data_IF_573717361620
#
_entry.id   IF_573717361620
#
_cell.length_a   1.000
_cell.length_b   1.000
_cell.length_c   1.000
_cell.angle_alpha   90.00
_cell.angle_beta   90.00
_cell.angle_gamma   90.00
#
_symmetry.space_group_name_H-M   'P 1'
#
loop_
_entity.id
_entity.type
_entity.pdbx_description
1 polymer ?
#
# COMPACT_ATOMS: atom_id res chain seq x y z
N UNK A 1 -25.04 -14.31 -6.99
CA UNK A 1 -24.36 -14.26 -5.85
C UNK A 1 -23.05 -14.18 -6.60
N UNK A 2 -22.38 -12.98 -5.37
CA UNK A 2 -20.77 -12.38 -6.13
C UNK A 2 -19.73 -13.69 -5.59
N UNK A 3 -18.74 -13.69 -6.80
CA UNK A 3 -18.21 -14.75 -6.73
C UNK A 3 -17.02 -14.11 -5.97
N UNK A 4 -16.30 -15.25 -5.02
CA UNK A 4 -15.24 -15.02 -3.59
C UNK A 4 -13.70 -14.67 -4.76
N UNK A 5 -13.82 -14.84 -6.00
CA UNK A 5 -13.01 -14.63 -7.01
C UNK A 5 -12.49 -12.80 -7.16
N UNK A 6 -13.81 -12.18 -6.90
CA UNK A 6 -14.52 -10.71 -7.42
C UNK A 6 -13.79 -9.79 -5.54
N UNK A 7 -13.44 -10.50 -4.43
CA UNK A 7 -12.99 -10.07 -3.47
C UNK A 7 -11.83 -9.12 -3.66
N UNK A 8 -10.67 -10.27 -3.90
CA UNK A 8 -9.43 -9.34 -3.86
C UNK A 8 -9.44 -8.71 -4.86
N UNK A 9 -9.37 -7.95 -6.31
CA UNK A 9 -9.91 -7.35 -7.16
C UNK A 9 -10.49 -6.04 -6.16
N UNK A 10 -11.64 -6.10 -5.96
CA UNK A 10 -12.31 -5.30 -5.05
C UNK A 10 -11.34 -4.53 -4.05
N UNK A 11 -10.99 -4.89 -3.18
CA UNK A 11 -10.39 -4.50 -2.13
C UNK A 11 -8.63 -3.91 -2.48
N UNK A 12 -8.45 -4.21 -3.64
CA UNK A 12 -7.14 -3.42 -3.86
C UNK A 12 -6.83 -2.12 -4.00
N UNK A 13 -7.98 -1.48 -4.11
CA UNK A 13 -8.27 -0.25 -4.44
C UNK A 13 -8.33 0.51 -3.02
N UNK A 14 -8.19 0.47 -2.19
CA UNK A 14 -8.24 0.93 -0.80
C UNK A 14 -6.71 1.13 -0.48
N UNK A 15 -6.10 0.13 -0.51
CA UNK A 15 -4.67 0.39 -0.11
C UNK A 15 -3.60 0.94 -1.27
N UNK A 16 -4.09 0.96 -2.38
CA UNK A 16 -3.60 1.68 -3.64
C UNK A 16 -3.63 3.47 -3.44
N UNK A 17 -5.13 3.64 -3.07
CA UNK A 17 -5.77 4.79 -2.92
C UNK A 17 -5.16 5.99 -1.86
N UNK A 18 -5.25 4.96 -0.59
CA UNK A 18 -5.29 5.47 0.56
C UNK A 18 -3.50 6.09 0.90
N UNK A 19 -2.17 4.36 0.20
CA UNK A 19 -0.96 4.72 0.63
C UNK A 19 -0.58 5.88 -0.42
N UNK A 20 -1.29 6.10 -1.44
CA UNK A 20 -0.50 7.11 -2.54
C UNK A 20 -0.79 8.69 -1.81
N UNK A 21 -2.03 8.77 -1.34
CA UNK A 21 -2.79 10.18 -0.94
C UNK A 21 -2.27 10.43 0.22
N UNK A 22 -2.35 9.24 1.08
CA UNK A 22 -1.41 9.94 2.29
C UNK A 22 0.13 9.82 2.53
N UNK A 23 0.87 9.58 1.32
CA UNK A 23 2.33 10.16 1.17
C UNK A 23 2.11 11.66 0.77
N UNK A 24 0.95 12.20 -0.57
CA UNK A 24 1.53 13.12 -1.13
C UNK A 24 0.80 14.39 0.24
N UNK A 25 -0.12 13.68 1.30
CA UNK A 25 -0.59 14.44 2.58
C UNK A 25 0.90 14.68 3.30
N UNK A 26 1.64 13.93 3.62
CA UNK A 26 2.59 13.40 4.17
C UNK A 26 3.72 14.39 3.64
N UNK A 27 4.23 14.78 2.53
CA UNK A 27 4.96 15.37 1.34
C UNK A 27 4.80 16.72 1.59
N UNK A 28 3.20 16.74 1.10
CA UNK A 28 2.54 18.41 1.60
C UNK A 28 3.02 18.59 2.62
N UNK A 29 3.03 18.18 3.98
CA UNK A 29 3.33 18.65 4.91
C UNK A 29 4.38 19.05 5.68
N UNK A 30 5.39 18.28 4.31
CA UNK A 30 7.01 19.59 4.40
C UNK A 30 6.66 20.88 3.83
N UNK A 31 5.91 20.77 2.40
CA UNK A 31 6.05 22.22 1.54
C UNK A 31 5.14 23.10 2.60
N UNK A 32 3.99 22.97 2.79
CA UNK A 32 3.16 23.60 3.87
C UNK A 32 3.05 23.46 5.17
N UNK A 33 4.52 23.75 5.70
CA UNK A 33 4.69 23.80 7.25
C UNK A 33 3.82 24.23 8.33
N UNK A 34 2.69 25.18 7.91
CA UNK A 34 1.71 25.80 8.80
C UNK A 34 0.64 24.98 9.15
N UNK A 35 0.55 23.91 7.73
CA UNK A 35 -0.67 22.82 8.04
C UNK A 35 -0.73 21.42 8.34
N UNK A 36 -1.02 21.74 10.31
CA UNK A 36 -0.09 20.51 10.85
C UNK A 36 -1.65 19.12 10.74
N UNK A 37 -2.47 19.62 9.80
CA UNK A 37 -3.30 18.86 9.71
C UNK A 37 -3.00 17.67 8.46
N UNK A 38 -2.05 18.40 7.70
CA UNK A 38 -1.72 17.02 6.50
C UNK A 38 -1.23 16.05 7.11
N UNK A 39 0.03 16.28 8.24
CA UNK A 39 0.75 14.93 8.71
C UNK A 39 -0.15 14.21 9.37
N UNK A 40 -1.22 14.46 10.35
CA UNK A 40 -1.91 13.82 10.64
C UNK A 40 -2.97 13.15 9.91
N UNK A 41 -3.65 13.74 8.69
CA UNK A 41 -4.01 13.16 7.43
C UNK A 41 -3.22 11.66 6.82
N UNK A 42 -1.98 12.55 6.80
CA UNK A 42 -0.68 11.39 6.23
C UNK A 42 -0.35 10.29 6.76
N UNK A 43 -0.56 10.64 8.11
CA UNK A 43 -0.95 9.23 9.60
C UNK A 43 -1.71 8.62 9.18
N UNK A 44 -3.06 9.18 9.60
CA UNK A 44 -4.18 8.20 9.45
C UNK A 44 -4.70 7.22 8.08
N UNK A 45 -4.42 7.79 6.91
CA UNK A 45 -4.26 7.26 5.65
C UNK A 45 -3.04 6.30 5.42
N UNK A 46 -2.13 6.05 6.35
CA UNK A 46 -0.99 4.96 6.26
C UNK A 46 -1.61 3.81 6.89
N UNK A 47 -2.19 4.03 8.01
CA UNK A 47 -2.49 3.35 9.31
C UNK A 47 -3.67 2.59 8.56
N UNK A 48 -4.86 3.32 8.12
CA UNK A 48 -5.79 2.95 7.25
C UNK A 48 -5.51 2.06 6.13
N UNK A 49 -4.60 2.45 5.82
CA UNK A 49 -4.02 2.15 4.16
C UNK A 49 -3.14 0.49 4.40
N UNK A 50 -2.78 0.57 5.08
CA UNK A 50 -2.07 -0.65 6.04
C UNK A 50 -2.90 -1.79 6.47
N UNK A 51 -3.84 -1.28 7.18
CA UNK A 51 -4.78 -2.58 7.67
C UNK A 51 -5.60 -3.15 6.27
N UNK A 52 -5.89 -1.84 5.03
CA UNK A 52 -6.51 -2.21 4.00
C UNK A 52 -5.77 -3.24 3.46
N UNK A 53 -4.37 -2.91 3.22
CA UNK A 53 -3.27 -4.04 2.58
C UNK A 53 -2.87 -4.94 2.85
N UNK A 54 -3.31 -5.50 4.48
CA UNK A 54 -3.47 -6.83 5.00
C UNK A 54 -4.94 -7.54 4.76
N UNK A 55 -5.63 -6.82 4.80
CA UNK A 55 -6.99 -7.44 3.83
C UNK A 55 -6.99 -8.07 2.27
N UNK A 56 -6.40 -7.07 1.54
CA UNK A 56 -6.32 -7.18 0.08
C UNK A 56 -5.62 -8.28 0.33
N UNK A 57 -4.16 -8.69 0.92
CA UNK A 57 -2.86 -9.21 0.54
C UNK A 57 -3.57 -11.09 1.45
N UNK A 58 -4.68 -11.00 2.14
CA UNK A 58 -5.19 -11.89 2.47
C UNK A 58 -6.00 -12.73 1.70
N UNK A 59 -6.83 -11.95 0.97
CA UNK A 59 -8.04 -12.24 0.01
C UNK A 59 -7.21 -12.43 -1.19
N UNK A 60 -5.91 -12.05 -1.82
CA UNK A 60 -5.16 -12.29 -2.50
C UNK A 60 -4.87 -14.29 -2.43
N UNK A 61 -4.29 -14.36 -1.22
CA UNK A 61 -3.73 -15.61 -0.89
C UNK A 61 -5.20 -16.79 -0.88
N UNK A 62 -5.90 -16.41 -0.09
CA UNK A 62 -7.29 -17.33 -0.08
C UNK A 62 -8.32 -17.49 -1.30
N UNK A 63 -8.21 -16.22 -1.91
CA UNK A 63 -9.46 -16.39 -3.03
C UNK A 63 -8.85 -16.36 -4.45
N UNK A 64 -7.83 -15.97 -4.86
CA UNK A 64 -7.39 -15.86 -6.32
C UNK A 64 -6.45 -17.32 -6.23
N UNK A 65 -6.43 -17.60 -7.74
CA UNK A 65 -6.28 -19.42 -8.69
C UNK A 65 -4.94 -19.33 -8.90
N UNK A 66 -4.09 -19.74 -8.29
CA UNK A 66 -2.91 -20.29 -9.32
C UNK A 66 -2.98 -19.94 -11.01
N UNK A 67 -1.84 -19.65 -11.50
CA UNK A 67 -1.52 -19.04 -12.67
C UNK A 67 -0.32 -19.84 -13.01
N UNK A 68 -0.22 -20.08 -14.66
CA UNK A 68 1.35 -20.53 -15.20
C UNK A 68 1.72 -20.24 -16.59
N UNK A 69 2.82 -20.60 -16.74
CA UNK A 69 3.95 -20.11 -17.96
C UNK A 69 3.84 -18.35 -17.63
N UNK A 70 3.57 -17.69 -18.59
CA UNK A 70 3.88 -15.80 -18.46
C UNK A 70 2.67 -14.83 -17.91
N UNK A 71 1.59 -15.40 -17.74
CA UNK A 71 0.80 -15.16 -16.47
C UNK A 71 0.97 -15.40 -14.98
N UNK A 72 1.55 -16.58 -15.10
CA UNK A 72 2.22 -16.82 -13.65
C UNK A 72 3.00 -16.27 -12.98
N UNK A 73 4.20 -15.68 -14.43
CA UNK A 73 5.25 -15.16 -13.61
C UNK A 73 5.34 -13.36 -13.42
N UNK A 74 4.32 -13.21 -13.97
CA UNK A 74 3.44 -11.84 -13.73
C UNK A 74 2.75 -11.73 -12.41
N UNK A 75 2.09 -12.99 -11.93
CA UNK A 75 1.76 -13.07 -10.63
C UNK A 75 2.16 -13.23 -9.29
N UNK A 76 3.86 -13.89 -9.73
CA UNK A 76 4.51 -14.29 -8.68
C UNK A 76 5.31 -12.66 -8.52
N UNK A 77 5.27 -11.86 -9.78
CA UNK A 77 6.23 -10.75 -9.44
C UNK A 77 5.13 -9.83 -9.23
N UNK A 78 3.90 -9.77 -9.04
CA UNK A 78 2.83 -8.98 -8.06
C UNK A 78 2.64 -9.05 -6.70
N UNK A 79 2.83 -10.13 -6.58
CA UNK A 79 2.76 -11.03 -5.24
C UNK A 79 4.22 -10.65 -4.40
N UNK A 80 5.05 -10.94 -5.16
CA UNK A 80 6.36 -10.05 -4.49
C UNK A 80 6.30 -8.77 -4.11
N UNK A 81 6.05 -8.02 -5.04
CA UNK A 81 5.72 -6.70 -4.39
C UNK A 81 4.44 -6.48 -3.73
N UNK A 82 3.22 -7.26 -3.58
CA UNK A 82 2.71 -7.22 -2.37
C UNK A 82 2.60 -7.10 -0.68
N UNK A 83 3.71 -8.28 -0.58
CA UNK A 83 4.83 -9.06 0.31
C UNK A 83 5.32 -7.55 0.74
N UNK A 84 6.46 -6.96 -0.11
CA UNK A 84 7.07 -5.96 -0.09
C UNK A 84 6.42 -4.45 0.24
N UNK A 85 5.40 -4.48 -0.29
CA UNK A 85 4.72 -3.42 0.25
C UNK A 85 3.92 -3.39 1.37
N UNK A 86 3.46 -4.91 1.96
CA UNK A 86 3.01 -4.71 3.02
C UNK A 86 4.33 -4.49 4.08
N UNK A 87 5.17 -5.26 4.24
CA UNK A 87 6.38 -5.07 4.67
C UNK A 87 6.88 -3.44 5.29
N UNK A 88 7.11 -2.75 4.15
CA UNK A 88 7.55 -1.55 4.56
C UNK A 88 5.91 -0.52 5.04
N UNK A 89 5.00 -0.64 4.97
CA UNK A 89 3.87 -0.08 4.92
C UNK A 89 3.39 -0.21 6.58
N UNK A 90 3.48 -1.59 6.84
CA UNK A 90 3.81 -2.23 8.18
C UNK A 90 5.07 -1.52 9.46
N UNK A 91 6.32 -1.32 8.88
CA UNK A 91 7.28 -0.86 8.87
C UNK A 91 7.15 0.64 9.49
N UNK A 92 6.49 1.39 8.91
CA UNK A 92 6.52 2.93 8.61
C UNK A 92 5.54 2.99 9.54
N UNK A 93 4.15 2.02 9.44
CA UNK A 93 2.95 2.35 10.89
C UNK A 93 3.53 2.07 12.10
N UNK A 94 4.31 1.36 12.06
CA UNK A 94 5.17 0.97 13.93
C UNK A 94 6.24 2.32 14.02
N UNK A 95 7.11 2.32 13.12
CA UNK A 95 8.08 4.03 13.46
C UNK A 95 6.83 4.95 13.78
N UNK A 96 5.94 5.45 12.81
CA UNK A 96 5.31 6.65 12.85
C UNK A 96 3.91 6.22 14.34
N UNK A 97 3.93 5.20 14.68
CA UNK A 97 2.99 4.76 15.81
C UNK A 97 3.77 5.57 17.07
N UNK A 98 4.93 5.05 17.23
CA UNK A 98 6.00 5.13 17.97
C UNK A 98 6.60 6.68 18.15
N UNK A 99 6.48 7.22 16.96
CA UNK A 99 6.92 7.97 17.26
C UNK A 99 5.71 9.49 17.83
N UNK A 100 4.76 9.01 17.42
CA UNK A 100 3.34 9.88 18.07
C UNK A 100 3.14 9.26 19.60
N UNK A 101 3.32 8.79 19.68
CA UNK A 101 2.88 7.65 21.47
C UNK A 101 4.05 7.90 21.71
N UNK A 102 5.12 8.62 21.61
CA UNK A 102 6.58 8.85 22.11
C UNK A 102 6.68 10.31 22.35
N UNK A 103 5.61 11.16 21.84
CA UNK A 103 5.58 12.61 21.34
C UNK A 103 7.03 12.86 21.07
N UNK A 104 7.76 11.94 19.60
CA UNK A 104 9.25 12.14 18.92
C UNK A 104 8.79 12.45 17.86
N UNK A 105 7.84 13.45 17.34
CA UNK A 105 7.55 13.85 16.02
C UNK A 105 8.40 14.65 15.10
N UNK A 106 9.36 15.07 16.12
CA UNK A 106 10.29 15.84 15.65
C UNK A 106 11.67 15.72 15.38
N UNK A 107 11.57 14.19 16.15
CA UNK A 107 13.28 13.80 15.88
C UNK A 107 13.61 12.89 14.37
N UNK A 108 14.83 12.59 14.44
CA UNK A 108 15.47 12.58 12.95
C UNK A 108 14.86 11.22 12.20
N UNK A 109 14.11 10.57 13.17
CA UNK A 109 13.67 9.00 12.69
C UNK A 109 12.36 9.43 11.76
N UNK A 110 11.70 9.87 12.11
CA UNK A 110 11.01 10.98 11.24
C UNK A 110 11.33 11.01 9.60
N UNK A 111 12.23 11.21 9.27
CA UNK A 111 12.78 11.19 8.08
C UNK A 111 13.24 9.93 7.61
N UNK A 112 13.66 8.61 8.29
CA UNK A 112 13.44 7.29 8.35
C UNK A 112 12.05 7.03 7.86
N UNK A 113 11.08 7.44 8.52
CA UNK A 113 9.18 6.86 8.50
C UNK A 113 9.19 7.58 6.82
N UNK A 114 9.17 9.17 6.83
CA UNK A 114 9.26 9.33 5.55
C UNK A 114 9.66 8.88 4.13
N UNK A 115 10.81 8.46 4.47
CA UNK A 115 11.62 7.76 2.91
C UNK A 115 10.75 6.48 3.03
N UNK A 116 10.65 5.50 4.27
CA UNK A 116 9.96 4.42 4.04
C UNK A 116 8.55 4.34 3.55
N UNK A 117 8.27 5.14 3.75
CA UNK A 117 6.52 5.68 3.12
C UNK A 117 6.59 6.07 1.80
N UNK A 118 7.35 6.52 1.15
CA UNK A 118 7.69 7.30 -0.01
C UNK A 118 7.70 5.37 -0.63
N UNK A 119 8.89 4.70 0.03
CA UNK A 119 9.54 3.34 -0.62
C UNK A 119 7.80 2.81 -0.90
N UNK A 120 7.24 2.57 0.12
CA UNK A 120 5.58 2.27 0.15
C UNK A 120 4.53 2.53 -0.76
N UNK A 121 5.04 3.79 -1.02
CA UNK A 121 4.18 4.28 -2.40
C UNK A 121 4.39 4.21 -3.36
N UNK A 122 6.16 3.71 -3.65
CA UNK A 122 6.02 3.62 -4.95
C UNK A 122 5.76 2.15 -4.91
N UNK A 123 6.25 0.96 -3.80
CA UNK A 123 5.77 -0.12 -4.18
C UNK A 123 4.50 -0.68 -4.70
N UNK A 124 3.25 -0.08 -4.28
CA UNK A 124 2.12 -0.29 -4.15
C UNK A 124 1.64 -0.22 -5.16
N UNK A 125 2.35 1.46 -6.01
CA UNK A 125 2.05 1.62 -7.28
C UNK A 125 2.46 0.39 -8.53
N UNK A 126 3.70 -0.26 -8.04
CA UNK A 126 4.34 -1.23 -8.46
C UNK A 126 3.34 -2.50 -8.92
N UNK A 127 3.11 -2.62 -7.64
CA UNK A 127 1.96 -3.99 -7.21
C UNK A 127 0.86 -3.92 -7.59
N UNK A 128 0.22 -2.34 -7.64
CA UNK A 128 -1.30 -2.21 -8.90
C UNK A 128 -0.96 -2.17 -10.30
N UNK A 129 0.20 -1.90 -10.67
CA UNK A 129 0.72 -2.07 -12.21
C UNK A 129 0.58 -3.61 -12.76
N UNK A 130 1.54 -4.19 -12.02
CA UNK A 130 1.00 -6.03 -12.31
C UNK A 130 0.00 -6.67 -11.93
N UNK A 131 -0.89 -6.09 -11.14
CA UNK A 131 -2.40 -6.57 -11.08
C UNK A 131 -3.14 -6.21 -12.17
N UNK A 132 -3.24 -4.94 -12.61
CA UNK A 132 -3.62 -4.71 -13.60
C UNK A 132 -3.73 -5.28 -14.90
N UNK A 133 -1.81 -5.82 -15.41
CA UNK A 133 -1.90 -6.39 -16.37
C UNK A 133 -2.19 -7.84 -16.22
N UNK A 134 -2.33 -8.36 -14.93
CA UNK A 134 -3.11 -9.99 -14.77
C UNK A 134 -4.93 -9.85 -15.46
N UNK A 135 -4.96 -8.79 -15.06
CA UNK A 135 -6.54 -8.66 -15.35
C UNK A 135 -6.98 -8.19 -16.73
N UNK A 136 -5.74 -7.22 -17.29
CA UNK A 136 -6.26 -6.55 -18.72
C UNK A 136 -5.87 -7.51 -19.72
N UNK A 137 -4.70 -7.97 -19.59
CA UNK A 137 -3.86 -9.04 -20.39
C UNK A 137 -4.05 -10.32 -20.10
N UNK A 138 -4.79 -10.77 -19.03
CA UNK A 138 -4.38 -12.41 -19.03
C UNK A 138 -6.06 -12.50 -18.78
N UNK A 139 -6.97 -12.17 -17.94
CA UNK A 139 -7.90 -12.25 -17.57
C UNK A 139 -9.06 -12.15 -18.37
N UNK A 140 -8.94 -10.84 -19.00
CA UNK A 140 -9.97 -10.05 -19.38
C UNK A 140 -9.34 -9.09 -21.08
N UNK A 141 -8.51 -10.29 -21.94
CA UNK A 141 -8.16 -9.71 -23.24
C UNK A 141 -9.02 -9.23 -23.63
N UNK A 142 -8.66 -7.93 -24.18
CA UNK A 142 -9.18 -7.04 -25.16
C UNK A 142 -8.84 -7.28 -26.54
#
# INVERSE_FOLDING_TARGET
MISVSHIHPMLVHFPIALILIGFIADFASLVFKKEACLSKTGFYLLIVGTLSAVFALLAGVLFTSDMSGAAGEVKATHELFAWITLGLLFLTSVIRIFLVVKKREHSDLKWLAFALYGLGAISVGITGFFGGTLVYNYMMPL
#
